data_IF_569988620925
#
_entry.id   IF_569988620925
#
_cell.length_a   1.000
_cell.length_b   1.000
_cell.length_c   1.000
_cell.angle_alpha   90.00
_cell.angle_beta   90.00
_cell.angle_gamma   90.00
#
_symmetry.space_group_name_H-M   'P 1'
#
loop_
_entity.id
_entity.type
_entity.pdbx_description
1 polymer ?
#
# COMPACT_ATOMS: atom_id res chain seq x y z
N UNK A 1 20.31 4.49 3.37
CA UNK A 1 20.95 4.17 4.79
C UNK A 1 20.76 2.07 5.09
N UNK A 2 21.60 2.05 5.21
CA UNK A 2 21.36 0.43 5.56
C UNK A 2 22.14 0.18 7.12
N UNK A 3 21.14 -0.55 7.77
CA UNK A 3 21.57 -1.01 8.89
C UNK A 3 20.73 -2.53 9.43
N UNK A 4 22.27 -3.76 10.02
CA UNK A 4 21.30 -4.82 9.85
C UNK A 4 21.75 -5.42 11.36
N UNK A 5 20.92 -6.14 12.12
CA UNK A 5 21.03 -6.17 13.96
C UNK A 5 20.55 -7.58 13.90
N UNK A 6 21.88 -8.31 14.74
CA UNK A 6 20.88 -9.50 15.08
C UNK A 6 21.11 -9.82 16.21
N UNK A 7 19.39 -10.73 17.24
CA UNK A 7 20.01 -10.24 18.54
C UNK A 7 18.62 -11.90 18.43
N UNK A 8 19.28 -12.49 19.38
CA UNK A 8 18.87 -14.13 19.95
C UNK A 8 17.86 -14.80 19.01
N UNK A 9 19.05 -14.93 17.84
CA UNK A 9 18.48 -16.15 16.69
C UNK A 9 17.21 -14.97 15.43
N UNK A 10 17.21 -13.95 15.93
CA UNK A 10 16.22 -12.96 15.03
C UNK A 10 17.45 -11.69 14.35
N UNK A 11 17.32 -11.76 12.92
CA UNK A 11 17.61 -10.79 11.89
C UNK A 11 16.87 -9.56 11.63
N UNK A 12 17.29 -8.46 12.09
CA UNK A 12 16.53 -6.94 11.47
C UNK A 12 17.48 -6.29 10.63
N UNK A 13 16.58 -6.48 9.19
CA UNK A 13 17.44 -5.60 8.29
C UNK A 13 16.18 -4.56 8.24
N UNK A 14 17.32 -3.13 8.52
CA UNK A 14 16.41 -2.24 7.79
C UNK A 14 17.39 -0.91 6.69
N UNK A 15 16.47 -0.57 5.77
CA UNK A 15 16.71 0.03 5.02
C UNK A 15 15.90 1.19 5.24
N UNK A 16 16.94 2.71 5.04
CA UNK A 16 16.40 4.00 5.41
C UNK A 16 16.84 4.43 3.58
N UNK A 17 15.69 5.00 2.94
CA UNK A 17 15.47 5.85 1.63
C UNK A 17 15.05 7.52 1.88
N UNK A 18 15.26 8.02 1.30
CA UNK A 18 14.54 9.31 0.99
C UNK A 18 13.05 9.06 0.77
N UNK A 19 12.49 9.96 0.96
CA UNK A 19 10.95 10.06 0.82
C UNK A 19 11.28 10.68 -0.58
N UNK A 20 10.00 10.01 -1.47
CA UNK A 20 9.64 10.10 -2.79
C UNK A 20 9.64 11.38 -2.87
N UNK A 21 10.20 11.90 -4.81
CA UNK A 21 10.23 12.80 -5.22
C UNK A 21 8.28 13.07 -6.07
N UNK A 22 8.26 14.59 -6.29
CA UNK A 22 6.65 14.53 -7.10
C UNK A 22 6.90 13.68 -8.25
N UNK A 23 7.66 13.51 -8.95
CA UNK A 23 7.67 12.87 -10.31
C UNK A 23 7.65 11.38 -9.81
N UNK A 24 8.52 10.70 -8.91
CA UNK A 24 8.48 9.46 -8.46
C UNK A 24 7.11 9.15 -8.05
N UNK A 25 6.35 9.91 -7.70
CA UNK A 25 5.09 9.86 -6.72
C UNK A 25 3.86 10.31 -7.85
N UNK A 26 4.16 10.71 -9.11
CA UNK A 26 3.27 10.79 -10.23
C UNK A 26 3.49 9.68 -11.14
N UNK A 27 4.25 8.81 -10.96
CA UNK A 27 4.47 8.11 -12.00
C UNK A 27 4.26 6.44 -10.59
N UNK A 28 4.24 6.62 -9.18
CA UNK A 28 3.41 5.52 -8.48
C UNK A 28 1.74 5.94 -8.96
N UNK A 29 1.60 7.04 -8.74
CA UNK A 29 -0.21 7.10 -8.78
C UNK A 29 -0.20 6.82 -10.04
N UNK A 30 0.26 6.76 -11.45
CA UNK A 30 -0.31 5.96 -12.51
C UNK A 30 -0.22 4.76 -12.72
N UNK A 31 1.25 4.12 -11.67
CA UNK A 31 0.96 2.43 -11.75
C UNK A 31 0.12 2.05 -11.23
N UNK A 32 -0.50 2.89 -9.92
CA UNK A 32 -1.61 2.35 -9.24
C UNK A 32 -3.18 2.30 -9.25
N UNK A 33 -2.80 3.29 -10.73
CA UNK A 33 -4.31 3.36 -11.18
C UNK A 33 -4.79 4.27 -10.04
N UNK A 34 -4.69 5.55 -9.63
CA UNK A 34 -5.23 6.21 -8.62
C UNK A 34 -6.27 7.11 -9.03
N UNK A 35 -7.19 6.91 -9.03
CA UNK A 35 -7.97 8.43 -9.38
C UNK A 35 -8.33 9.66 -8.50
N UNK A 36 -8.59 10.73 -8.95
CA UNK A 36 -8.45 12.19 -8.32
C UNK A 36 -9.06 12.27 -7.13
N UNK A 37 -10.23 11.11 -7.15
CA UNK A 37 -10.90 11.16 -5.51
C UNK A 37 -9.76 10.25 -4.26
N UNK A 38 -8.51 9.33 -4.94
CA UNK A 38 -8.11 8.58 -4.05
C UNK A 38 -6.50 9.14 -4.15
N UNK A 39 -5.78 10.19 -3.14
CA UNK A 39 -4.74 11.07 -3.75
C UNK A 39 -3.80 9.72 -2.78
N UNK A 40 -2.50 10.07 -3.71
CA UNK A 40 -1.04 9.10 -2.65
C UNK A 40 -1.17 10.25 -1.45
N UNK A 41 -0.23 9.66 -0.53
CA UNK A 41 -0.13 10.39 0.50
C UNK A 41 1.63 11.56 -0.20
N UNK A 42 0.90 12.05 1.31
CA UNK A 42 2.30 13.41 0.48
C UNK A 42 3.31 13.35 0.52
N UNK A 43 3.78 12.42 1.80
CA UNK A 43 5.21 11.43 2.18
C UNK A 43 5.21 10.45 1.81
N UNK A 44 5.78 9.44 0.86
CA UNK A 44 6.03 8.21 1.06
C UNK A 44 7.46 7.86 0.48
N UNK A 45 7.68 6.55 1.84
CA UNK A 45 9.00 6.18 1.74
C UNK A 45 9.21 4.87 0.74
N UNK A 46 9.13 4.79 -0.73
CA UNK A 46 8.75 3.60 -1.42
C UNK A 46 10.05 2.94 -1.06
N UNK A 47 10.89 3.35 -0.85
CA UNK A 47 12.52 2.97 -1.21
C UNK A 47 12.86 2.25 0.34
N UNK A 48 12.32 2.66 1.41
CA UNK A 48 12.32 2.25 2.76
C UNK A 48 11.66 0.84 3.26
N UNK A 49 12.41 0.24 3.90
CA UNK A 49 11.75 -1.19 3.84
C UNK A 49 12.14 -1.51 5.50
N UNK A 50 11.79 -2.87 6.48
CA UNK A 50 11.81 -3.61 7.38
C UNK A 50 11.76 -4.47 7.28
N UNK A 51 12.97 -5.44 7.60
CA UNK A 51 13.08 -6.84 6.99
C UNK A 51 13.03 -8.01 8.97
N UNK A 52 12.55 -8.81 9.01
CA UNK A 52 12.53 -9.27 10.13
C UNK A 52 12.65 -10.58 9.86
N UNK A 53 13.73 -11.83 10.17
CA UNK A 53 14.05 -13.02 9.77
C UNK A 53 14.39 -13.72 11.25
N UNK A 54 13.70 -14.77 11.36
CA UNK A 54 14.15 -15.62 12.62
C UNK A 54 14.59 -16.55 12.08
N UNK A 55 15.49 -17.19 12.58
CA UNK A 55 16.68 -18.19 11.46
C UNK A 55 15.71 -19.63 11.73
N UNK A 56 15.79 -19.69 13.13
CA UNK A 56 15.15 -21.13 13.42
C UNK A 56 13.97 -21.87 12.74
N UNK A 57 12.86 -20.89 12.38
CA UNK A 57 11.84 -21.11 11.85
C UNK A 57 11.36 -20.56 10.36
N UNK A 58 12.46 -20.09 9.63
CA UNK A 58 12.63 -19.67 8.43
C UNK A 58 11.47 -18.85 8.18
N UNK A 59 10.96 -18.14 9.45
CA UNK A 59 10.07 -17.29 9.47
C UNK A 59 10.84 -15.63 8.66
N UNK A 60 10.11 -15.04 7.86
CA UNK A 60 10.30 -13.72 7.19
C UNK A 60 8.71 -12.86 7.27
N UNK A 61 8.93 -11.63 7.61
CA UNK A 61 8.50 -10.75 8.04
C UNK A 61 9.00 -9.30 7.32
N UNK A 62 8.19 -9.16 6.16
CA UNK A 62 8.90 -7.58 5.52
C UNK A 62 7.62 -6.62 5.51
N UNK A 63 8.37 -5.30 5.32
CA UNK A 63 7.44 -4.05 5.73
C UNK A 63 8.17 -3.33 4.39
N UNK A 64 7.22 -2.74 3.95
CA UNK A 64 7.61 -1.41 2.88
C UNK A 64 6.13 -0.89 2.31
N UNK A 65 6.52 0.31 1.85
CA UNK A 65 5.38 0.92 1.70
C UNK A 65 4.37 1.07 0.70
N UNK A 66 5.18 0.50 -0.52
CA UNK A 66 4.50 0.11 -1.50
C UNK A 66 3.43 -1.24 -1.46
N UNK A 67 3.81 -2.09 -0.80
CA UNK A 67 2.83 -3.09 -0.55
C UNK A 67 1.90 -3.26 0.57
N UNK A 68 1.69 -1.73 1.14
CA UNK A 68 1.18 -1.13 1.96
C UNK A 68 0.35 -0.45 1.47
N UNK A 69 0.65 0.67 0.26
CA UNK A 69 -0.29 1.15 -0.63
C UNK A 69 -1.12 0.50 -2.20
N UNK A 70 -0.58 -0.64 -2.25
CA UNK A 70 -1.46 -1.43 -2.84
C UNK A 70 -2.49 -2.25 -2.13
N UNK A 71 -2.14 -2.28 -0.63
CA UNK A 71 -3.45 -3.36 0.10
C UNK A 71 -3.89 -1.93 0.48
N UNK A 72 -3.85 -0.94 0.94
CA UNK A 72 -4.87 0.63 1.16
C UNK A 72 -5.68 0.35 -0.45
N UNK A 73 -4.76 0.90 -1.72
CA UNK A 73 -6.05 1.41 -2.53
C UNK A 73 -6.58 -0.43 -3.15
N UNK A 74 -6.59 -1.32 -2.70
CA UNK A 74 -7.42 -2.46 -2.82
C UNK A 74 -8.49 -2.41 -1.96
N UNK A 75 -8.18 -2.38 -0.49
CA UNK A 75 -9.65 -1.89 0.59
C UNK A 75 -10.31 -0.88 -0.10
N UNK A 76 -9.77 -0.06 -0.59
CA UNK A 76 -10.76 1.27 -0.73
C UNK A 76 -11.50 1.22 -1.98
N UNK A 77 -11.34 0.34 -3.23
CA UNK A 77 -11.75 -0.04 -4.44
C UNK A 77 -12.73 -1.18 -3.83
N UNK A 78 -12.91 -2.09 -2.75
CA UNK A 78 -13.78 -2.46 -2.32
C UNK A 78 -15.03 -1.68 -1.82
N UNK A 79 -14.93 -1.13 -0.92
CA UNK A 79 -15.38 0.05 -0.53
C UNK A 79 -16.46 0.89 -1.09
N UNK A 80 -16.11 1.04 -2.81
CA UNK A 80 -16.49 2.25 -3.44
C UNK A 80 -17.12 0.90 -4.23
N UNK A 81 -17.26 -0.35 -4.47
CA UNK A 81 -18.34 -1.25 -4.73
C UNK A 81 -19.38 -1.20 -3.76
N UNK A 82 -19.45 -1.45 -2.66
CA UNK A 82 -20.60 -1.45 -2.50
C UNK A 82 -21.54 -0.53 -2.17
N UNK A 83 -21.27 0.64 -2.66
CA UNK A 83 -22.08 1.85 -2.75
C UNK A 83 -22.94 1.94 -4.24
N UNK A 84 -22.50 1.11 -4.98
CA UNK A 84 -22.58 1.28 -6.43
C UNK A 84 -24.08 0.31 -6.73
N UNK A 85 -24.13 -0.73 -5.63
CA UNK A 85 -25.81 -1.83 -5.71
C UNK A 85 -27.06 -1.25 -5.40
N UNK A 86 -27.44 0.01 -5.13
CA UNK A 86 -28.67 0.24 -4.39
C UNK A 86 -29.32 0.86 -5.02
N UNK A 87 -30.53 1.17 -6.21
CA UNK A 87 -31.43 1.90 -6.79
C UNK A 87 -31.56 2.46 -7.98
N UNK A 88 -31.17 0.84 -9.00
CA UNK A 88 -31.94 1.01 -10.02
C UNK A 88 -33.00 0.37 -10.23
N UNK A 89 -34.30 0.90 -9.57
CA UNK A 89 -35.70 0.34 -9.49
C UNK A 89 -36.59 1.08 -10.99
N UNK A 90 -37.39 -0.68 -11.22
CA UNK A 90 -38.06 0.08 -12.83
C UNK A 90 -39.11 1.20 -12.60
N UNK A 91 -38.67 2.35 -13.06
CA UNK A 91 -39.94 2.99 -13.43
C UNK A 91 -41.53 2.47 -13.93
N UNK A 92 -42.25 2.46 -12.96
CA UNK A 92 -43.56 1.91 -13.24
C UNK A 92 -43.99 3.25 -13.89
N UNK A 93 -44.92 2.67 -14.57
CA UNK A 93 -45.99 3.63 -15.80
C UNK A 93 -47.56 3.51 -15.37
N UNK A 94 -47.57 4.56 -14.85
CA UNK A 94 -49.39 4.43 -13.96
C UNK A 94 -50.23 5.29 -15.31
N UNK A 95 -51.05 4.35 -16.14
CA UNK A 95 -52.16 3.78 -17.02
C UNK A 95 -53.72 4.75 -15.99
#
# INVERSE_FOLDING_TARGET
MESTREVSGWRFSCRKAPAMSSMQREKMAAELGLRPAIPLPEVVFADSSLEINHFASGLTIHFDAREALHKWIKDNNTVACVVCQGLDGPMLDNN
#
